data_IF_388075444884
#
_entry.id   IF_388075444884
#
_cell.length_a   1.000
_cell.length_b   1.000
_cell.length_c   1.000
_cell.angle_alpha   90.00
_cell.angle_beta   90.00
_cell.angle_gamma   90.00
#
_symmetry.space_group_name_H-M   'P 1'
#
loop_
_entity.id
_entity.type
_entity.pdbx_description
1 polymer ?
#
# COMPACT_ATOMS: atom_id res chain seq x y z
N UNK A 1 -1.62 -23.10 12.61
CA UNK A 1 -0.41 -23.16 11.76
C UNK A 1 -0.72 -23.51 10.27
N UNK A 2 -0.47 -22.66 9.27
CA UNK A 2 -0.72 -23.13 7.82
C UNK A 2 0.58 -22.57 7.44
N UNK A 3 1.54 -23.09 6.41
CA UNK A 3 2.27 -23.15 5.71
C UNK A 3 2.23 -23.48 4.30
N UNK A 4 2.37 -23.03 3.18
CA UNK A 4 2.60 -23.08 2.02
C UNK A 4 3.73 -22.63 1.01
N UNK A 5 4.32 -23.77 0.79
CA UNK A 5 5.89 -23.91 0.12
C UNK A 5 5.59 -24.18 -1.40
N UNK A 6 6.36 -23.72 -2.06
CA UNK A 6 6.50 -23.92 -3.65
C UNK A 6 6.98 -25.34 -3.95
N UNK A 7 8.03 -25.98 -3.07
CA UNK A 7 8.22 -27.63 -2.83
C UNK A 7 7.40 -28.66 -2.32
N UNK A 8 6.31 -28.01 -1.71
CA UNK A 8 4.96 -29.14 -1.76
C UNK A 8 4.75 -29.59 -3.28
N UNK A 9 4.37 -31.39 -2.70
CA UNK A 9 3.74 -32.41 -3.70
C UNK A 9 2.38 -32.10 -3.79
N UNK A 10 1.71 -31.50 -2.78
CA UNK A 10 0.42 -31.59 -1.90
C UNK A 10 0.23 -30.60 -2.86
N UNK A 11 -1.33 -30.22 -3.75
CA UNK A 11 -1.31 -28.95 -4.56
C UNK A 11 -2.24 -28.52 -3.16
N UNK A 12 -2.98 -28.16 -2.38
CA UNK A 12 -3.52 -27.81 -1.42
C UNK A 12 -2.01 -26.90 -0.22
N UNK A 13 -0.66 -27.82 -0.21
CA UNK A 13 0.25 -26.71 0.50
C UNK A 13 1.05 -26.00 -0.28
N UNK A 14 0.58 -25.82 -1.43
CA UNK A 14 1.67 -24.89 -2.71
C UNK A 14 0.97 -23.19 -2.21
N UNK A 15 1.77 -22.28 -2.30
CA UNK A 15 1.57 -20.91 -2.23
C UNK A 15 0.91 -20.65 -4.22
N UNK A 16 0.11 -21.36 -4.10
CA UNK A 16 -1.24 -20.68 -5.67
C UNK A 16 -2.02 -19.27 -4.42
N UNK A 17 -2.69 -18.53 -5.81
CA UNK A 17 -3.45 -17.31 -5.49
C UNK A 17 -4.52 -17.47 -4.88
N UNK A 18 -5.44 -18.80 -5.25
CA UNK A 18 -6.64 -19.57 -4.37
C UNK A 18 -6.00 -19.74 -2.86
N UNK A 19 -4.91 -20.94 -2.88
CA UNK A 19 -4.66 -20.92 -1.29
C UNK A 19 -4.00 -19.90 -0.59
N UNK A 20 -3.19 -19.37 -1.14
CA UNK A 20 -2.72 -17.73 -0.19
C UNK A 20 -3.81 -17.22 -0.13
N UNK A 21 -4.82 -16.84 -0.46
CA UNK A 21 -6.32 -16.02 -0.14
C UNK A 21 -6.86 -16.76 0.53
N UNK A 22 -6.97 -17.96 0.80
CA UNK A 22 -7.71 -18.74 2.07
C UNK A 22 -7.58 -18.51 3.09
N UNK A 23 -5.66 -18.72 2.91
CA UNK A 23 -4.72 -18.81 4.36
C UNK A 23 -5.05 -17.19 4.84
N UNK A 24 -5.10 -16.53 4.07
CA UNK A 24 -4.81 -14.98 4.79
C UNK A 24 -6.59 -14.84 5.56
N UNK A 25 -7.38 -15.46 4.77
CA UNK A 25 -8.97 -15.77 5.29
C UNK A 25 -9.22 -16.42 6.80
N UNK A 26 -7.99 -17.42 6.55
CA UNK A 26 -8.50 -18.15 7.71
C UNK A 26 -7.64 -17.50 8.59
N UNK A 27 -6.47 -16.66 8.57
CA UNK A 27 -5.56 -16.04 9.68
C UNK A 27 -6.73 -15.28 10.54
N UNK A 28 -7.20 -14.45 9.90
CA UNK A 28 -8.01 -13.33 10.55
C UNK A 28 -9.75 -13.99 11.19
N UNK A 29 -10.05 -14.92 10.69
CA UNK A 29 -11.48 -15.45 11.24
C UNK A 29 -11.27 -15.89 12.34
N UNK A 30 -12.56 -15.24 13.16
CA UNK A 30 -12.57 -15.36 14.46
C UNK A 30 -11.69 -14.37 15.29
N UNK A 31 -10.65 -14.00 14.95
CA UNK A 31 -10.01 -13.02 15.46
C UNK A 31 -10.91 -12.00 17.07
N UNK A 32 -10.04 -12.30 17.84
CA UNK A 32 -10.44 -11.40 19.27
C UNK A 32 -9.50 -10.49 19.53
N UNK A 33 -10.01 -9.31 20.42
CA UNK A 33 -9.16 -8.22 20.93
C UNK A 33 -8.45 -9.21 22.04
N UNK A 34 -7.27 -9.05 21.90
CA UNK A 34 -5.70 -9.60 22.93
C UNK A 34 -4.97 -11.02 22.31
N UNK A 35 -5.91 -11.15 20.69
CA UNK A 35 -4.96 -12.33 19.58
C UNK A 35 -3.67 -11.52 19.07
N UNK A 36 -2.85 -12.47 18.90
CA UNK A 36 -1.61 -11.93 18.04
C UNK A 36 -1.60 -12.96 16.61
N UNK A 37 -1.59 -12.52 15.87
CA UNK A 37 -1.79 -13.47 14.13
C UNK A 37 -0.52 -12.86 13.80
N UNK A 38 0.18 -13.67 13.63
CA UNK A 38 1.85 -13.75 12.15
C UNK A 38 1.27 -14.00 11.11
N UNK A 39 1.15 -13.10 10.10
CA UNK A 39 1.60 -13.31 8.67
C UNK A 39 2.81 -13.28 8.35
N UNK A 40 4.00 -14.11 7.06
CA UNK A 40 4.67 -14.01 6.32
C UNK A 40 4.55 -14.49 5.11
N UNK A 41 5.16 -13.59 4.73
CA UNK A 41 5.46 -13.97 3.20
C UNK A 41 6.92 -14.41 2.51
N UNK A 42 7.74 -15.17 1.93
CA UNK A 42 8.99 -15.09 1.25
C UNK A 42 8.90 -14.91 0.00
N UNK A 43 9.37 -14.31 -0.64
CA UNK A 43 9.45 -14.67 -2.36
C UNK A 43 9.03 -13.62 -3.56
N UNK A 44 8.57 -13.37 -4.34
CA UNK A 44 8.62 -12.48 -5.10
C UNK A 44 7.87 -11.34 -5.05
N UNK A 45 8.04 -10.42 -5.32
CA UNK A 45 7.55 -8.78 -4.99
C UNK A 45 7.10 -8.02 -6.38
N UNK A 46 6.38 -7.56 -6.57
CA UNK A 46 7.13 -6.13 -8.13
C UNK A 46 5.44 -4.97 -7.21
N UNK A 47 5.28 -4.25 -8.45
CA UNK A 47 4.76 -3.33 -9.01
C UNK A 47 3.32 -3.30 -9.82
N UNK A 48 2.66 -2.88 -9.99
CA UNK A 48 1.87 -3.23 -10.92
C UNK A 48 0.95 -1.39 -11.21
N UNK A 49 0.25 -1.20 -12.20
CA UNK A 49 -0.53 0.26 -12.42
C UNK A 49 -1.61 0.05 -11.56
N UNK A 50 -1.60 1.48 -10.35
CA UNK A 50 -2.58 1.66 -9.62
C UNK A 50 -3.92 2.21 -10.20
N UNK A 51 -5.32 1.32 -10.32
CA UNK A 51 -6.02 1.18 -11.52
C UNK A 51 -7.36 2.72 -10.27
N UNK A 52 -7.55 2.38 -8.93
CA UNK A 52 -8.27 2.97 -8.30
C UNK A 52 -7.59 4.36 -7.84
N UNK A 53 -6.25 5.10 -7.74
CA UNK A 53 -5.80 5.98 -7.74
C UNK A 53 -5.62 6.71 -6.59
N UNK A 54 -5.03 5.61 -5.38
CA UNK A 54 -4.88 5.82 -4.04
C UNK A 54 -3.73 6.14 -3.49
N UNK A 55 -3.12 5.09 -4.51
CA UNK A 55 -1.50 5.48 -4.61
C UNK A 55 -0.76 6.56 -4.96
N UNK A 56 0.06 7.58 -3.88
CA UNK A 56 1.11 8.63 -4.82
C UNK A 56 1.89 8.42 -5.68
N UNK A 57 2.44 7.41 -6.22
CA UNK A 57 2.93 6.88 -7.14
C UNK A 57 2.55 6.38 -8.66
N UNK A 58 1.33 5.93 -8.41
CA UNK A 58 0.38 5.53 -8.88
C UNK A 58 0.76 3.70 -9.10
N UNK A 59 1.42 3.45 -8.88
CA UNK A 59 1.87 1.79 -8.45
C UNK A 59 1.05 0.97 -7.36
N UNK A 60 0.14 -0.26 -7.42
CA UNK A 60 0.14 -0.70 -6.19
C UNK A 60 0.85 -2.09 -6.29
N UNK A 61 1.80 -2.32 -4.66
CA UNK A 61 2.26 -3.46 -4.56
C UNK A 61 2.08 -5.04 -5.01
N UNK A 62 2.70 -5.66 -5.33
CA UNK A 62 2.13 -7.19 -5.31
C UNK A 62 3.03 -8.12 -4.81
N UNK A 63 2.17 -9.22 -4.84
CA UNK A 63 3.09 -10.65 -4.64
C UNK A 63 2.92 -11.36 -5.49
N UNK A 64 3.66 -12.35 -5.94
CA UNK A 64 3.32 -13.12 -6.88
C UNK A 64 3.54 -14.62 -6.27
N UNK A 65 1.59 -15.29 -6.40
CA UNK A 65 1.74 -16.37 -5.98
C UNK A 65 2.51 -17.83 -7.12
N UNK A 66 2.51 -18.82 -6.92
CA UNK A 66 3.67 -20.14 -7.97
C UNK A 66 2.69 -20.15 -9.12
N UNK A 67 1.28 -19.94 -9.21
CA UNK A 67 0.19 -19.65 -10.88
C UNK A 67 -0.05 -18.40 -11.02
N UNK A 68 0.93 -17.48 -10.69
CA UNK A 68 0.70 -16.21 -10.87
C UNK A 68 0.18 -15.82 -12.72
N UNK A 69 1.37 -16.67 -13.84
CA UNK A 69 0.86 -16.58 -15.11
C UNK A 69 -0.21 -17.28 -15.49
N UNK A 70 -1.37 -17.95 -14.61
CA UNK A 70 -2.34 -18.23 -15.33
C UNK A 70 -3.71 -17.37 -14.19
N UNK A 71 -3.26 -17.01 -12.90
CA UNK A 71 -3.88 -16.77 -11.73
C UNK A 71 -3.49 -15.29 -11.42
N UNK A 72 -3.20 -15.00 -11.83
CA UNK A 72 -2.35 -13.37 -11.47
C UNK A 72 -1.47 -13.10 -10.11
N UNK A 73 -1.24 -12.18 -9.83
CA UNK A 73 -0.61 -11.32 -8.98
C UNK A 73 -1.99 -10.84 -7.86
N UNK A 74 -1.38 -10.90 -6.51
CA UNK A 74 -1.93 -10.52 -5.16
C UNK A 74 -1.51 -8.89 -5.24
N UNK A 75 -2.38 -8.18 -5.23
CA UNK A 75 -2.13 -6.55 -4.93
C UNK A 75 -2.43 -6.08 -3.16
N UNK A 76 -1.76 -5.28 -2.61
CA UNK A 76 -1.92 -4.42 -1.33
C UNK A 76 -3.31 -4.81 -1.14
N UNK A 77 -3.66 -4.07 -1.63
CA UNK A 77 -5.66 -3.62 -1.34
C UNK A 77 -6.12 -4.96 -1.10
N UNK A 78 -6.12 -5.68 -2.23
CA UNK A 78 -6.77 -7.06 -2.14
C UNK A 78 -6.19 -7.75 0.20
N UNK A 79 -4.90 -8.11 0.20
CA UNK A 79 -4.58 -8.24 0.99
C UNK A 79 -4.77 -7.15 2.17
N UNK A 80 -4.96 -6.12 2.01
CA UNK A 80 -5.63 -5.28 3.35
C UNK A 80 -6.91 -5.67 3.80
N UNK A 81 -7.74 -5.44 2.58
CA UNK A 81 -9.10 -5.86 2.42
C UNK A 81 -9.45 -7.34 3.23
N UNK A 82 -8.38 -8.61 3.47
CA UNK A 82 -8.58 -9.83 3.74
C UNK A 82 -7.87 -9.84 4.97
N UNK A 83 -6.96 -8.95 5.64
CA UNK A 83 -6.06 -9.17 6.46
C UNK A 83 -6.32 -8.12 7.25
N UNK A 84 -6.64 -7.07 7.20
CA UNK A 84 -6.47 -5.74 7.60
C UNK A 84 -7.99 -5.12 8.02
N UNK A 85 -8.83 -5.11 7.34
CA UNK A 85 -10.04 -4.85 7.72
C UNK A 85 -10.99 -5.18 8.47
N UNK A 86 -11.04 -6.33 8.50
CA UNK A 86 -11.92 -7.65 9.59
C UNK A 86 -11.49 -7.49 10.93
N UNK A 87 -10.27 -6.86 11.05
CA UNK A 87 -9.71 -7.04 12.32
C UNK A 87 -10.21 -6.34 13.26
N UNK A 88 -10.66 -6.69 14.55
CA UNK A 88 -11.78 -6.10 15.55
C UNK A 88 -9.90 -4.92 16.24
N UNK A 89 -10.58 -3.55 17.08
CA UNK A 89 -10.19 -3.40 18.02
C UNK A 89 -9.27 -4.74 19.15
N UNK A 90 -8.02 -4.04 19.27
CA UNK A 90 -6.95 -4.78 20.31
C UNK A 90 -6.67 -6.24 19.45
N UNK A 91 -6.84 -6.31 18.40
CA UNK A 91 -6.41 -7.81 17.52
C UNK A 91 -4.65 -7.09 17.27
N UNK A 92 -3.86 -7.97 17.84
CA UNK A 92 -2.46 -7.14 16.94
C UNK A 92 -2.06 -8.72 15.54
N UNK A 93 -2.23 -7.62 14.14
CA UNK A 93 -1.46 -8.13 13.26
C UNK A 93 0.13 -7.94 13.01
N UNK A 94 0.76 -8.95 13.22
CA UNK A 94 2.40 -9.00 12.76
C UNK A 94 2.94 -9.52 11.48
N UNK A 95 2.81 -8.65 9.84
CA UNK A 95 2.96 -8.95 8.51
C UNK A 95 4.36 -9.14 8.52
N UNK A 96 5.19 -10.30 7.74
CA UNK A 96 6.40 -10.04 7.54
C UNK A 96 6.53 -10.43 5.78
N UNK A 97 6.74 -9.04 5.39
CA UNK A 97 7.09 -8.83 3.80
C UNK A 97 8.67 -9.33 3.78
N UNK A 98 9.32 -10.43 3.18
CA UNK A 98 10.56 -10.62 2.74
C UNK A 98 10.87 -10.60 1.07
N UNK A 99 10.24 -9.46 0.64
CA UNK A 99 10.54 -9.42 -0.80
C UNK A 99 10.59 -8.25 -1.39
N UNK A 100 11.02 -8.16 -2.79
CA UNK A 100 10.84 -6.89 -3.11
C UNK A 100 9.74 -6.02 -3.38
N UNK A 101 9.78 -4.55 -3.25
CA UNK A 101 8.87 -3.86 -2.77
C UNK A 101 7.36 -3.73 -2.31
N UNK A 102 8.48 -3.97 -0.78
CA UNK A 102 7.42 -4.35 0.10
C UNK A 102 7.19 -3.28 1.04
N UNK A 103 7.07 -1.91 0.44
CA UNK A 103 7.42 -0.44 1.82
C UNK A 103 6.16 -0.47 2.42
N UNK A 104 4.95 -0.79 1.35
CA UNK A 104 3.69 0.10 1.69
C UNK A 104 2.57 -1.57 1.59
N UNK A 105 3.25 -3.15 1.57
CA UNK A 105 2.64 -4.34 1.33
C UNK A 105 1.11 -4.34 2.15
N UNK A 106 0.88 -3.71 2.59
CA UNK A 106 -0.85 -3.43 3.69
C UNK A 106 -1.39 -2.57 3.60
N UNK A 107 -0.67 -0.94 3.00
CA UNK A 107 -1.65 0.20 2.89
C UNK A 107 -1.81 0.79 4.12
N UNK A 108 -0.87 0.53 4.99
CA UNK A 108 -1.16 1.11 6.45
C UNK A 108 -0.82 2.78 6.14
N UNK A 109 -1.68 3.50 7.11
CA UNK A 109 -1.89 4.83 7.19
C UNK A 109 -0.56 5.45 7.80
N UNK A 110 0.22 4.94 8.48
CA UNK A 110 1.68 5.13 9.15
C UNK A 110 3.01 4.38 8.61
N UNK A 111 3.81 5.22 7.95
CA UNK A 111 4.97 4.39 7.71
C UNK A 111 5.90 5.23 8.45
N UNK A 112 7.14 4.33 9.16
CA UNK A 112 8.22 4.06 10.24
C UNK A 112 9.51 4.10 9.26
N UNK A 113 10.44 4.90 9.13
CA UNK A 113 12.14 4.39 9.14
C UNK A 113 12.43 3.25 9.93
N UNK A 114 13.64 2.83 9.62
CA UNK A 114 14.11 1.83 10.60
C UNK A 114 15.07 2.58 11.75
N UNK A 115 14.48 4.16 12.24
CA UNK A 115 15.29 4.73 12.75
C UNK A 115 13.98 5.22 13.74
N UNK A 116 12.45 4.34 13.82
CA UNK A 116 11.54 5.11 14.20
C UNK A 116 10.80 6.31 13.54
N UNK A 117 11.36 6.85 12.79
CA UNK A 117 11.16 8.31 12.45
C UNK A 117 9.72 8.37 11.32
N UNK A 118 8.70 8.28 11.89
CA UNK A 118 7.37 8.44 11.03
C UNK A 118 8.30 9.43 9.64
N UNK A 119 7.77 8.60 8.23
CA UNK A 119 7.96 9.39 7.07
C UNK A 119 6.67 10.11 6.95
N UNK A 120 6.48 11.20 7.25
CA UNK A 120 5.58 11.97 6.31
C UNK A 120 5.86 12.24 5.37
N UNK A 121 4.47 12.67 4.87
CA UNK A 121 4.92 12.79 2.85
C UNK A 121 5.42 14.53 3.14
N UNK A 122 6.62 14.78 2.45
CA UNK A 122 7.35 16.13 2.40
C UNK A 122 6.65 17.22 2.16
N UNK A 123 5.45 17.91 2.09
CA UNK A 123 4.43 18.89 1.82
C UNK A 123 5.70 19.85 1.62
N UNK A 124 6.59 19.89 2.58
CA UNK A 124 7.47 21.10 2.32
C UNK A 124 8.28 20.99 1.10
N UNK A 125 8.95 20.21 0.97
CA UNK A 125 9.42 19.84 -0.37
C UNK A 125 8.65 19.77 -1.51
N UNK A 126 7.34 19.77 -1.52
CA UNK A 126 6.63 19.77 -3.18
C UNK A 126 6.10 21.16 -3.08
N UNK A 127 6.14 22.06 -1.56
CA UNK A 127 5.31 23.41 -1.71
C UNK A 127 6.59 24.01 -1.98
N UNK A 128 8.03 23.70 -1.57
CA UNK A 128 9.25 24.32 -2.59
C UNK A 128 9.55 24.34 -3.70
N UNK A 129 9.15 23.12 -3.93
CA UNK A 129 9.12 22.83 -5.69
C UNK A 129 8.16 23.48 -6.52
N UNK A 130 6.60 23.49 -6.09
CA UNK A 130 5.44 24.36 -6.93
C UNK A 130 5.83 25.85 -6.45
N UNK A 131 6.70 26.61 -5.75
CA UNK A 131 7.26 27.83 -5.92
C UNK A 131 7.96 28.23 -6.39
N UNK A 132 9.21 27.73 -6.47
CA UNK A 132 10.42 27.72 -7.48
C UNK A 132 10.29 27.39 -8.93
N UNK A 133 8.53 26.88 -9.04
CA UNK A 133 8.58 26.88 -10.67
C UNK A 133 7.75 27.76 -10.87
N UNK A 134 7.13 28.63 -10.14
CA UNK A 134 6.28 29.65 -10.23
C UNK A 134 7.38 31.19 -10.34
N UNK A 135 8.44 30.82 -9.61
CA UNK A 135 9.34 32.22 -9.36
C UNK A 135 9.85 32.24 -10.66
N UNK A 136 10.44 31.11 -11.30
CA UNK A 136 11.49 30.97 -12.86
C UNK A 136 9.87 31.65 -13.92
N UNK A 137 8.82 31.10 -13.64
CA UNK A 137 7.52 31.57 -15.07
C UNK A 137 7.81 32.87 -14.71
N UNK A 138 7.32 33.84 -13.25
CA UNK A 138 7.67 35.04 -13.43
C UNK A 138 8.59 35.42 -14.03
N UNK A 139 10.18 35.21 -13.85
CA UNK A 139 11.44 35.66 -14.00
C UNK A 139 11.58 35.66 -15.89
N UNK A 140 10.63 34.80 -16.78
CA UNK A 140 10.26 34.13 -17.84
C UNK A 140 9.07 35.33 -18.81
N UNK A 141 8.89 36.09 -17.67
CA UNK A 141 7.32 36.83 -18.60
C UNK A 141 6.36 36.22 -18.91
N UNK A 142 5.91 34.86 -18.37
CA UNK A 142 4.94 33.56 -19.12
C UNK A 142 4.08 33.48 -17.68
N UNK A 143 2.95 34.06 -18.39
CA UNK A 143 1.40 34.86 -17.70
C UNK A 143 1.14 33.12 -17.56
N UNK A 144 1.00 32.66 -19.19
CA UNK A 144 0.09 31.58 -19.20
C UNK A 144 0.88 30.04 -18.28
N UNK A 145 2.19 30.21 -18.33
CA UNK A 145 2.86 29.17 -17.54
C UNK A 145 2.78 29.25 -16.08
N UNK A 146 2.49 30.69 -15.72
CA UNK A 146 2.68 30.72 -14.08
C UNK A 146 0.72 30.74 -13.66
N UNK A 147 -0.31 30.55 -14.88
CA UNK A 147 -1.89 29.88 -13.85
C UNK A 147 -1.79 28.83 -14.02
N UNK A 148 -1.38 27.61 -15.54
CA UNK A 148 -1.11 26.34 -15.56
C UNK A 148 -0.12 25.40 -14.64
N UNK A 149 0.54 26.17 -13.85
CA UNK A 149 1.91 25.74 -12.72
C UNK A 149 0.78 26.10 -11.17
N UNK A 150 0.24 27.45 -11.21
CA UNK A 150 -0.54 27.35 -10.24
C UNK A 150 -1.65 26.56 -10.20
N UNK A 151 -2.45 26.06 -11.35
CA UNK A 151 -3.69 25.26 -11.27
C UNK A 151 -3.15 24.31 -11.02
N UNK A 152 -1.94 23.52 -11.72
CA UNK A 152 -1.55 22.32 -11.39
C UNK A 152 -1.33 21.84 -9.74
N UNK A 153 -0.21 23.00 -9.18
CA UNK A 153 0.05 22.56 -7.99
C UNK A 153 -1.60 22.67 -7.02
N UNK A 154 -2.02 23.41 -7.41
CA UNK A 154 -3.51 23.25 -6.51
C UNK A 154 -4.32 22.13 -6.78
N UNK A 155 -3.98 21.96 -7.87
CA UNK A 155 -4.98 20.17 -8.25
C UNK A 155 -4.42 19.26 -7.16
N UNK A 156 -2.93 19.60 -7.50
CA UNK A 156 -2.39 18.41 -6.86
C UNK A 156 -2.36 18.20 -5.48
N UNK A 157 -1.88 19.63 -4.62
CA UNK A 157 -2.27 19.83 -3.31
C UNK A 157 -3.57 19.55 -2.87
N UNK A 158 -4.39 19.33 -3.95
CA UNK A 158 -6.10 18.97 -3.27
C UNK A 158 -6.50 17.73 -3.57
N UNK A 159 -5.46 17.16 -4.44
CA UNK A 159 -5.94 15.81 -4.54
C UNK A 159 -4.72 15.13 -3.86
N UNK A 160 -4.12 15.30 -3.12
CA UNK A 160 -3.30 15.23 -2.21
C UNK A 160 -3.96 14.41 -0.95
N UNK A 161 -4.54 15.77 -0.86
CA UNK A 161 -5.42 15.67 0.99
C UNK A 161 -6.79 14.83 0.84
N UNK A 162 -7.28 15.07 -0.31
CA UNK A 162 -8.55 14.07 -0.71
C UNK A 162 -7.81 12.52 -0.70
N UNK A 163 -6.52 12.24 -1.02
CA UNK A 163 -6.29 11.02 -1.55
C UNK A 163 -5.84 10.27 0.13
N UNK A 164 -4.91 11.28 0.70
CA UNK A 164 -4.86 11.37 2.05
C UNK A 164 -6.20 10.84 3.15
N UNK A 165 -7.09 11.44 3.18
CA UNK A 165 -8.15 11.59 3.76
C UNK A 165 -9.24 10.56 3.72
N UNK A 166 -8.69 10.00 1.95
CA UNK A 166 -9.80 8.82 1.24
C UNK A 166 -8.91 7.30 1.82
N UNK A 167 -7.62 7.39 1.88
CA UNK A 167 -6.87 6.52 2.36
C UNK A 167 -6.83 6.14 4.39
N UNK A 168 -7.15 6.91 5.01
CA UNK A 168 -7.20 7.24 6.27
C UNK A 168 -8.39 6.44 6.65
N UNK A 169 -9.72 6.99 5.71
CA UNK A 169 -10.90 6.45 6.04
C UNK A 169 -10.98 4.72 5.49
N UNK A 170 -10.30 4.26 4.77
CA UNK A 170 -10.38 3.11 3.86
C UNK A 170 -9.16 2.18 4.27
N UNK A 171 -8.33 2.45 5.30
CA UNK A 171 -6.96 1.62 5.82
C UNK A 171 -7.58 1.93 7.05
N UNK A 172 -7.99 2.63 7.66
CA UNK A 172 -8.17 2.77 9.21
C UNK A 172 -9.10 1.18 9.42
N UNK A 173 -9.10 0.43 10.50
CA UNK A 173 -9.59 -0.55 11.02
C UNK A 173 -10.79 0.01 11.49
N UNK A 174 -11.74 -0.25 11.35
CA UNK A 174 -13.43 0.38 12.05
C UNK A 174 -13.02 0.51 13.82
N UNK A 175 -13.32 1.58 14.72
CA UNK A 175 -13.03 1.74 15.72
C UNK A 175 -14.28 0.83 16.83
#
# INVERSE_FOLDING_TARGET
MVCLTDDQQNPMSQPTKANMIRAMHWLVKDAKPNDSLVFHYSGHGGQTEDLDGDEEDGYDEVVYPVDFRQAGHIVDDEMHEIMVRPLQPGVRLTAIFDSCHSGSALDLPYVYSTQGVLKEPNLAKEAGQGLLGLVSSYARGDMGGMASTAMSFFKKATKGDDVYQKNLKTKTSPA
#
